data_IF_936704180661
#
_entry.id   IF_936704180661
#
_cell.length_a   1.000
_cell.length_b   1.000
_cell.length_c   1.000
_cell.angle_alpha   90.00
_cell.angle_beta   90.00
_cell.angle_gamma   90.00
#
_symmetry.space_group_name_H-M   'P 1'
#
loop_
_entity.id
_entity.type
_entity.pdbx_description
1 polymer ?
#
# COMPACT_ATOMS: atom_id res chain seq x y z
N UNK A 1 25.73 19.14 -27.27
CA UNK A 1 24.51 19.32 -26.45
C UNK A 1 24.05 18.33 -25.31
N UNK A 2 24.27 18.53 -24.56
CA UNK A 2 24.26 17.70 -23.01
C UNK A 2 22.38 17.50 -23.30
N UNK A 3 21.94 16.06 -23.33
CA UNK A 3 20.37 16.53 -22.93
C UNK A 3 20.27 16.60 -21.67
N UNK A 4 19.85 17.82 -21.27
CA UNK A 4 18.77 17.90 -20.06
C UNK A 4 18.13 16.61 -19.36
N UNK A 5 18.23 15.71 -19.28
CA UNK A 5 17.72 14.37 -19.16
C UNK A 5 16.94 14.77 -17.80
N UNK A 6 15.67 15.03 -17.89
CA UNK A 6 15.41 15.04 -16.60
C UNK A 6 15.47 13.94 -15.64
N UNK A 7 15.97 14.33 -13.93
CA UNK A 7 16.37 13.94 -13.31
C UNK A 7 15.89 12.40 -12.41
N UNK A 8 15.03 11.81 -13.28
CA UNK A 8 14.19 10.98 -12.97
C UNK A 8 15.02 9.27 -13.79
N UNK A 9 14.95 8.68 -12.93
CA UNK A 9 15.19 7.13 -13.52
C UNK A 9 13.65 6.63 -14.25
N UNK A 10 13.89 5.64 -15.26
CA UNK A 10 12.90 5.48 -16.16
C UNK A 10 12.63 3.83 -15.92
N UNK A 11 11.53 3.12 -15.09
CA UNK A 11 11.54 1.90 -14.80
C UNK A 11 11.61 0.97 -16.33
N UNK A 12 12.03 -0.15 -15.98
CA UNK A 12 12.24 -1.14 -16.93
C UNK A 12 10.54 -1.54 -17.45
N UNK A 13 9.91 -2.64 -17.92
CA UNK A 13 9.28 -3.11 -18.52
C UNK A 13 8.42 -4.06 -17.91
N UNK A 14 9.59 -4.63 -16.42
CA UNK A 14 9.04 -5.87 -15.87
C UNK A 14 8.53 -4.68 -14.72
N UNK A 15 9.11 -3.64 -14.03
CA UNK A 15 9.13 -2.79 -13.21
C UNK A 15 7.10 -2.61 -13.55
N UNK A 16 7.49 -1.91 -14.46
CA UNK A 16 6.35 -1.27 -14.99
C UNK A 16 5.01 -2.48 -15.03
N UNK A 17 5.12 -3.95 -15.84
CA UNK A 17 4.24 -5.05 -15.51
C UNK A 17 4.25 -5.07 -13.90
N UNK A 18 5.22 -5.11 -12.54
CA UNK A 18 5.08 -5.06 -11.32
C UNK A 18 3.75 -3.52 -10.63
N UNK A 19 4.01 -2.76 -11.14
CA UNK A 19 3.40 -1.47 -10.79
C UNK A 19 1.85 -1.41 -11.60
N UNK A 20 2.23 -1.80 -12.57
CA UNK A 20 0.35 -2.04 -12.68
C UNK A 20 -0.41 -3.19 -12.31
N UNK A 21 -0.18 -4.46 -11.29
CA UNK A 21 -0.70 -5.48 -10.60
C UNK A 21 -1.26 -4.33 -9.54
N UNK A 22 -0.42 -3.25 -8.88
CA UNK A 22 -1.28 -2.42 -7.57
C UNK A 22 -2.32 -1.88 -8.23
N UNK A 23 -2.80 -2.14 -9.32
CA UNK A 23 -3.66 -1.22 -9.73
C UNK A 23 -5.30 -2.23 -9.20
N UNK A 24 -5.12 -3.54 -9.08
CA UNK A 24 -5.55 -4.42 -9.39
C UNK A 24 -6.19 -3.94 -7.12
N UNK A 25 -4.97 -4.09 -6.58
CA UNK A 25 -5.28 -4.09 -4.48
C UNK A 25 -6.12 -2.81 -4.57
N UNK A 26 -5.95 -1.58 -5.50
CA UNK A 26 -6.82 -0.51 -5.41
C UNK A 26 -8.25 -0.53 -6.22
N UNK A 27 -8.38 -0.95 -7.11
CA UNK A 27 -9.87 -1.45 -7.72
C UNK A 27 -10.53 -2.43 -6.19
N UNK A 28 -9.70 -3.26 -5.82
CA UNK A 28 -10.04 -4.03 -4.61
C UNK A 28 -11.13 -3.33 -3.79
N UNK A 29 -10.06 -2.66 -3.21
CA UNK A 29 -10.09 -2.08 -1.58
C UNK A 29 -11.38 -0.34 -1.61
N UNK A 30 -11.15 0.02 -3.29
CA UNK A 30 -12.31 0.76 -3.66
C UNK A 30 -13.52 0.23 -4.11
N UNK A 31 -13.92 -0.88 -3.99
CA UNK A 31 -15.31 -1.81 -4.13
C UNK A 31 -15.60 -2.70 -2.82
N UNK A 32 -15.20 -2.27 -1.43
CA UNK A 32 -15.56 -2.67 -0.49
C UNK A 32 -16.72 -1.57 -0.27
N UNK A 33 -17.90 -2.39 0.82
CA UNK A 33 -19.15 -1.77 1.04
C UNK A 33 -18.85 -0.71 1.73
N UNK A 34 -17.71 -0.36 2.08
CA UNK A 34 -17.32 0.95 3.27
C UNK A 34 -16.73 2.56 2.61
N UNK A 35 -16.20 2.31 1.50
CA UNK A 35 -15.51 3.07 0.66
C UNK A 35 -16.53 4.10 0.51
N UNK A 36 -16.41 5.84 0.67
CA UNK A 36 -17.04 6.90 0.78
C UNK A 36 -17.15 7.21 -0.83
N UNK A 37 -17.82 8.06 -1.66
CA UNK A 37 -18.19 8.42 -3.14
C UNK A 37 -16.37 9.34 -3.07
N UNK A 38 -16.02 9.98 -2.24
CA UNK A 38 -14.34 10.41 -2.59
C UNK A 38 -13.38 9.57 -2.58
N UNK A 39 -13.64 8.39 -1.28
CA UNK A 39 -12.40 7.51 -2.02
C UNK A 39 -12.11 6.95 -3.21
N UNK A 40 -13.59 6.86 -3.99
CA UNK A 40 -13.97 5.83 -5.45
C UNK A 40 -13.32 6.73 -6.10
N UNK A 41 -13.76 8.14 -6.37
CA UNK A 41 -13.04 9.14 -6.71
C UNK A 41 -11.87 9.26 -7.08
N UNK A 42 -11.13 9.01 -5.74
CA UNK A 42 -9.17 9.12 -5.94
C UNK A 42 -8.75 7.55 -6.30
N UNK A 43 -9.44 6.31 -5.99
CA UNK A 43 -9.08 5.46 -6.58
C UNK A 43 -8.78 5.29 -8.16
N UNK A 44 -9.81 5.74 -8.90
CA UNK A 44 -9.99 6.18 -10.41
C UNK A 44 -8.42 7.01 -10.89
N UNK A 45 -8.44 8.03 -9.54
CA UNK A 45 -7.43 8.91 -10.58
C UNK A 45 -5.98 8.44 -10.11
N UNK A 46 -5.85 7.41 -9.01
CA UNK A 46 -5.08 6.34 -8.19
C UNK A 46 -4.25 5.86 -9.75
N UNK A 47 -5.44 5.25 -9.71
CA UNK A 47 -5.72 4.11 -11.20
C UNK A 47 -5.31 4.60 -12.47
N UNK A 48 -5.46 5.72 -12.69
CA UNK A 48 -5.03 6.72 -13.90
C UNK A 48 -3.73 7.08 -13.44
N UNK A 49 -3.19 7.71 -12.61
CA UNK A 49 -1.45 8.11 -11.98
C UNK A 49 -0.59 6.78 -12.00
N UNK A 50 -0.86 5.40 -11.83
CA UNK A 50 -0.29 4.30 -11.93
C UNK A 50 -0.15 4.25 -13.13
N UNK A 51 -0.86 4.44 -14.52
CA UNK A 51 -0.38 4.24 -16.08
C UNK A 51 0.43 5.15 -16.23
N UNK A 52 0.44 6.31 -15.47
CA UNK A 52 1.50 7.72 -16.31
C UNK A 52 2.76 7.73 -15.57
N UNK A 53 3.29 6.76 -14.72
CA UNK A 53 4.51 6.89 -13.95
C UNK A 53 5.71 5.98 -14.62
N UNK A 54 5.44 5.93 -15.61
CA UNK A 54 6.45 5.73 -17.15
C UNK A 54 7.11 7.88 -17.18
N UNK A 55 6.41 8.18 -17.19
CA UNK A 55 6.47 10.17 -17.27
C UNK A 55 6.21 11.07 -15.92
N UNK A 56 7.14 10.87 -15.06
CA UNK A 56 7.22 11.51 -13.35
C UNK A 56 7.23 12.91 -13.98
N UNK A 57 6.55 13.32 -14.88
CA UNK A 57 6.16 15.22 -15.00
C UNK A 57 5.50 15.50 -14.00
N UNK A 58 4.03 14.96 -13.91
CA UNK A 58 3.23 15.13 -12.98
C UNK A 58 2.73 14.56 -11.60
N UNK A 59 3.34 13.90 -10.91
CA UNK A 59 2.86 13.08 -10.12
C UNK A 59 2.36 14.16 -8.68
N UNK A 60 1.21 13.46 -8.55
CA UNK A 60 0.65 13.87 -7.21
C UNK A 60 1.08 12.84 -6.11
N UNK A 61 1.14 12.79 -5.15
CA UNK A 61 1.12 12.19 -3.66
C UNK A 61 -0.59 11.14 -3.51
N UNK A 62 -0.37 10.04 -3.07
CA UNK A 62 -1.62 9.54 -3.01
C UNK A 62 -1.03 8.02 -2.11
N UNK A 63 -1.84 7.50 -1.11
CA UNK A 63 -2.28 6.39 -0.28
C UNK A 63 -3.28 5.70 -1.03
N UNK A 64 -3.23 4.03 -0.76
CA UNK A 64 -4.42 3.58 -0.68
C UNK A 64 -4.20 2.51 0.19
N UNK A 65 -4.89 2.24 1.97
CA UNK A 65 -5.13 1.36 3.03
C UNK A 65 -5.98 0.38 3.18
N UNK A 66 -5.73 -0.44 3.76
CA UNK A 66 -6.86 -1.71 4.29
C UNK A 66 -6.49 -1.84 5.54
N UNK A 67 -7.02 -1.62 6.52
CA UNK A 67 -6.46 -1.87 7.82
C UNK A 67 -7.67 -3.17 8.60
N UNK A 68 -7.58 -3.68 9.21
CA UNK A 68 -8.57 -4.42 9.95
C UNK A 68 -7.71 -4.57 11.34
N UNK A 69 -8.54 -4.19 12.53
CA UNK A 69 -7.70 -3.86 13.79
C UNK A 69 -9.01 -4.48 15.00
N UNK A 70 -8.58 -4.59 16.00
CA UNK A 70 -9.41 -4.64 17.76
C UNK A 70 -8.63 -3.57 18.18
N UNK A 71 -9.31 -2.56 18.66
CA UNK A 71 -8.84 -2.08 19.55
C UNK A 71 -8.58 -2.16 20.93
N UNK A 72 -9.52 -3.29 20.99
CA UNK A 72 -9.49 -3.73 22.82
C UNK A 72 -8.03 -4.37 22.87
N UNK A 73 -7.62 -5.12 22.02
CA UNK A 73 -6.33 -6.02 21.87
C UNK A 73 -5.41 -4.89 21.91
N UNK A 74 -5.18 -4.28 20.93
CA UNK A 74 -4.38 -2.77 20.77
C UNK A 74 -3.58 -2.08 21.97
N UNK A 75 -4.71 -1.74 23.11
CA UNK A 75 -5.07 -0.99 23.96
C UNK A 75 -4.75 -2.32 25.32
N UNK A 76 -4.46 -3.30 24.98
CA UNK A 76 -4.48 -4.08 26.29
C UNK A 76 -5.48 -4.25 27.45
N UNK A 77 -6.83 -3.81 26.98
CA UNK A 77 -7.93 -4.20 27.77
C UNK A 77 -8.43 -5.60 28.07
N UNK A 78 -9.03 -5.73 29.00
CA UNK A 78 -8.40 -6.22 30.22
C UNK A 78 -7.83 -8.06 29.87
N UNK A 79 -6.69 -8.00 29.37
CA UNK A 79 -5.99 -9.66 29.62
C UNK A 79 -6.28 -9.68 27.79
N UNK A 80 -6.76 -9.05 27.06
CA UNK A 80 -6.73 -9.73 25.63
C UNK A 80 -5.86 -9.93 25.08
N UNK A 81 -5.50 -11.03 24.20
CA UNK A 81 -4.29 -11.57 23.25
C UNK A 81 -4.58 -12.09 22.26
N UNK A 82 -3.67 -12.00 21.33
CA UNK A 82 -3.89 -11.99 19.57
C UNK A 82 -3.80 -11.23 19.20
N UNK A 83 -4.24 -11.14 17.53
CA UNK A 83 -3.55 -10.08 16.30
C UNK A 83 -4.64 -9.22 16.56
N UNK A 84 -4.05 -7.74 16.96
CA UNK A 84 -4.56 -6.67 16.59
C UNK A 84 -4.83 -5.76 15.54
N UNK A 85 -3.88 -5.96 14.55
CA UNK A 85 -4.17 -5.63 12.95
C UNK A 85 -3.14 -6.12 12.49
N UNK A 86 -4.34 -6.08 11.35
CA UNK A 86 -3.53 -6.51 9.81
C UNK A 86 -4.05 -5.06 8.90
N UNK A 87 -2.40 -5.14 8.06
CA UNK A 87 -2.38 -4.04 7.44
C UNK A 87 -2.08 -4.16 5.70
N UNK A 88 -2.64 -3.66 4.64
CA UNK A 88 -1.96 -3.81 3.29
C UNK A 88 -1.87 -1.98 2.98
N UNK A 89 -0.96 -1.86 2.38
CA UNK A 89 -0.83 -0.63 2.24
C UNK A 89 -0.22 -0.06 0.83
N UNK A 90 -0.18 0.64 0.26
CA UNK A 90 0.30 1.00 -0.89
C UNK A 90 0.43 2.83 -0.89
N UNK A 91 1.67 3.12 -1.01
CA UNK A 91 1.72 4.82 -1.41
C UNK A 91 2.58 5.30 -1.98
N UNK A 92 2.37 6.51 -3.31
CA UNK A 92 3.44 7.51 -3.15
C UNK A 92 3.61 8.68 -2.99
N UNK A 93 4.86 8.65 -2.54
CA UNK A 93 5.75 9.95 -2.04
C UNK A 93 7.10 10.43 -2.59
N UNK A 94 7.35 11.19 -3.14
CA UNK A 94 8.62 11.72 -2.63
C UNK A 94 9.29 10.85 -4.19
N UNK A 95 8.76 10.70 -5.27
CA UNK A 95 8.87 9.64 -6.62
C UNK A 95 9.25 8.23 -5.64
N UNK A 96 8.39 8.05 -4.72
CA UNK A 96 8.88 6.54 -4.60
C UNK A 96 7.40 5.73 -4.35
N UNK A 97 7.39 4.76 -4.76
CA UNK A 97 5.87 3.54 -4.61
C UNK A 97 6.80 2.74 -3.16
N UNK A 98 5.66 2.94 -2.33
CA UNK A 98 6.23 2.09 -0.73
C UNK A 98 5.23 1.11 -0.72
N UNK A 99 5.22 -0.29 -0.43
CA UNK A 99 4.02 -1.08 -0.63
C UNK A 99 4.15 -2.18 1.09
N UNK A 100 3.07 -2.32 1.90
CA UNK A 100 3.28 -2.63 3.01
C UNK A 100 2.56 -3.25 3.43
N UNK A 101 2.74 -4.71 4.23
CA UNK A 101 1.76 -5.45 5.02
C UNK A 101 2.35 -6.23 5.58
N UNK A 102 1.52 -5.77 6.84
CA UNK A 102 2.39 -6.02 7.75
C UNK A 102 0.94 -6.76 9.19
N UNK A 103 1.09 -7.65 9.95
CA UNK A 103 0.24 -7.92 10.79
C UNK A 103 1.03 -7.51 12.35
N UNK A 104 0.31 -7.05 13.52
CA UNK A 104 0.54 -7.28 14.32
C UNK A 104 -0.45 -7.87 15.29
N UNK A 105 0.66 -8.43 16.49
CA UNK A 105 0.07 -9.39 17.51
C UNK A 105 0.73 -9.00 19.25
N UNK A 106 0.08 -9.65 19.94
CA UNK A 106 -0.17 -9.47 21.51
C UNK A 106 1.32 -10.79 21.62
N UNK A 107 2.51 -10.41 22.68
CA UNK A 107 3.31 -11.09 23.06
C UNK A 107 2.42 -12.70 23.36
N UNK A 108 1.43 -12.59 23.73
CA UNK A 108 0.93 -14.19 24.06
C UNK A 108 -0.30 -14.31 22.75
N UNK A 109 -0.17 -14.74 21.47
CA UNK A 109 -1.09 -14.28 20.83
C UNK A 109 -1.65 -15.58 20.58
N UNK A 110 -3.18 -16.36 21.23
CA UNK A 110 -3.79 -17.29 21.38
C UNK A 110 -5.08 -17.47 19.93
N UNK A 111 -4.47 -18.74 19.53
CA UNK A 111 -5.35 -19.03 18.12
C UNK A 111 -4.36 -18.67 17.40
N UNK A 112 -3.96 -19.58 15.82
CA UNK A 112 -3.52 -19.42 14.91
C UNK A 112 -5.26 -18.66 13.95
N UNK A 113 -4.83 -17.38 13.22
CA UNK A 113 -5.54 -16.80 12.47
C UNK A 113 -4.18 -16.56 11.39
N UNK A 114 -3.77 -17.40 10.22
CA UNK A 114 -2.61 -16.78 9.60
C UNK A 114 -1.33 -16.83 9.66
N UNK A 115 -0.29 -17.20 8.94
CA UNK A 115 1.11 -16.99 9.48
C UNK A 115 1.54 -15.64 9.64
N UNK A 116 2.13 -14.88 10.14
CA UNK A 116 2.66 -13.58 10.20
C UNK A 116 3.01 -13.08 8.71
N UNK A 117 2.20 -12.34 8.59
CA UNK A 117 2.31 -11.74 6.65
C UNK A 117 3.17 -10.39 7.08
N UNK A 118 4.19 -10.05 6.43
CA UNK A 118 5.16 -9.15 6.27
C UNK A 118 5.19 -8.96 4.85
N UNK A 119 5.04 -7.93 4.12
CA UNK A 119 5.36 -7.57 2.80
C UNK A 119 6.14 -6.30 2.73
N UNK A 120 7.26 -5.96 2.13
CA UNK A 120 7.61 -4.84 1.77
C UNK A 120 8.14 -4.61 0.49
N UNK A 121 7.95 -3.73 -0.04
CA UNK A 121 8.25 -3.12 -1.72
C UNK A 121 8.46 -1.88 -1.41
N UNK A 122 9.73 -1.40 -2.22
CA UNK A 122 9.63 0.05 -2.47
C UNK A 122 10.50 0.02 -4.13
N UNK A 123 9.92 1.05 -4.28
CA UNK A 123 10.05 1.48 -6.16
C UNK A 123 10.44 2.93 -6.17
N UNK A 124 11.87 3.39 -6.29
CA UNK A 124 12.45 4.88 -6.46
C UNK A 124 12.66 5.18 -8.00
N UNK A 125 12.18 6.18 -8.16
CA UNK A 125 12.12 7.31 -9.24
C UNK A 125 13.00 7.70 -9.85
N UNK A 126 13.40 8.19 -8.25
CA UNK A 126 14.93 9.46 -8.49
C UNK A 126 15.75 8.52 -9.14
N UNK A 127 17.13 9.74 -9.94
CA UNK A 127 18.23 8.91 -10.77
C UNK A 127 18.97 9.53 -8.71
N UNK A 128 19.08 7.98 -8.04
CA UNK A 128 20.11 8.41 -7.41
C UNK A 128 21.45 7.52 -7.75
N UNK A 129 22.68 7.90 -8.18
CA UNK A 129 23.95 7.64 -8.59
C UNK A 129 23.79 5.81 -7.96
N UNK A 130 23.92 5.58 -6.89
CA UNK A 130 24.19 4.67 -6.34
C UNK A 130 23.09 3.58 -5.20
N UNK A 131 21.73 4.08 -5.73
CA UNK A 131 21.09 3.47 -4.72
C UNK A 131 20.18 2.20 -5.48
N UNK A 132 19.67 1.41 -4.53
CA UNK A 132 18.35 0.03 -5.27
C UNK A 132 17.29 1.01 -5.61
N UNK A 133 17.13 0.90 -7.01
CA UNK A 133 15.58 1.49 -7.44
C UNK A 133 14.32 0.98 -7.37
N UNK A 134 14.29 -0.41 -6.52
CA UNK A 134 13.61 -1.34 -6.79
C UNK A 134 13.87 -2.85 -6.09
N UNK A 135 13.20 -2.38 -4.83
CA UNK A 135 13.18 -3.61 -3.73
C UNK A 135 11.85 -4.37 -3.69
N UNK A 136 11.78 -5.36 -3.66
CA UNK A 136 10.45 -6.48 -3.68
C UNK A 136 11.27 -6.95 -2.75
N UNK A 137 10.52 -7.78 -1.30
CA UNK A 137 10.58 -8.48 -0.34
C UNK A 137 9.98 -10.02 -0.85
N UNK A 138 8.94 -9.81 -1.87
CA UNK A 138 8.22 -11.07 -2.57
C UNK A 138 7.71 -10.70 -3.95
N UNK A 139 6.63 -11.44 -4.31
CA UNK A 139 5.71 -10.81 -5.62
C UNK A 139 4.77 -9.84 -5.23
N UNK A 140 4.45 -9.06 -5.78
CA UNK A 140 3.31 -7.96 -5.55
C UNK A 140 1.85 -8.85 -5.78
N UNK A 141 1.95 -9.90 -6.54
CA UNK A 141 0.90 -10.70 -7.08
C UNK A 141 0.20 -11.71 -5.35
N UNK A 142 0.95 -11.97 -4.66
CA UNK A 142 1.47 -12.37 -3.34
C UNK A 142 0.58 -11.35 -2.31
N UNK A 143 1.12 -10.24 -2.21
CA UNK A 143 0.28 -8.98 -1.67
C UNK A 143 -1.12 -8.15 -2.61
N UNK A 144 -1.33 -8.41 -3.60
CA UNK A 144 -2.68 -8.59 -3.54
C UNK A 144 -3.72 -9.67 -3.38
N UNK A 145 -3.15 -11.07 -3.99
CA UNK A 145 -4.13 -11.82 -3.31
C UNK A 145 -4.12 -11.70 -2.06
N UNK A 146 -3.48 -11.55 -0.38
CA UNK A 146 -3.76 -11.31 0.51
C UNK A 146 -4.38 -10.82 1.08
N UNK A 147 -4.50 -9.48 0.63
CA UNK A 147 -5.67 -8.39 0.61
C UNK A 147 -6.87 -8.41 0.27
N UNK A 148 -7.22 -9.10 -0.89
CA UNK A 148 -8.17 -10.05 -1.48
C UNK A 148 -8.89 -10.60 -0.76
N UNK A 149 -8.26 -11.46 0.04
CA UNK A 149 -8.70 -12.59 1.04
C UNK A 149 -8.64 -11.20 2.68
N UNK A 150 -9.25 -10.65 2.93
CA UNK A 150 -9.00 -9.68 3.80
C UNK A 150 -9.74 -10.39 4.76
N UNK A 151 -11.48 -10.84 4.46
CA UNK A 151 -12.26 -11.47 4.90
C UNK A 151 -12.16 -12.33 5.51
N UNK A 152 -11.04 -13.52 5.28
CA UNK A 152 -10.63 -14.67 6.11
C UNK A 152 -9.95 -14.20 7.30
N UNK A 153 -9.80 -12.99 7.95
CA UNK A 153 -8.91 -13.00 8.71
C UNK A 153 -9.90 -11.92 9.51
N UNK A 154 -10.91 -11.81 9.58
CA UNK A 154 -12.06 -11.13 10.53
C UNK A 154 -12.41 -12.03 11.59
N UNK A 155 -12.30 -11.68 12.49
CA UNK A 155 -12.71 -12.66 13.49
C UNK A 155 -13.62 -11.96 14.95
N UNK A 156 -13.93 -12.72 15.52
CA UNK A 156 -15.16 -11.75 16.35
C UNK A 156 -14.30 -10.56 17.58
N UNK A 157 -13.17 -10.51 16.99
CA UNK A 157 -12.50 -9.92 18.14
C UNK A 157 -11.69 -8.57 16.98
N UNK A 158 -11.20 -9.08 15.99
CA UNK A 158 -10.51 -8.45 14.55
C UNK A 158 -11.25 -8.02 13.88
N UNK A 159 -12.12 -7.06 13.61
CA UNK A 159 -13.63 -6.88 13.08
C UNK A 159 -13.64 -5.23 12.35
N UNK A 160 -13.02 -4.24 13.36
CA UNK A 160 -12.57 -2.92 12.98
C UNK A 160 -12.41 -2.50 11.31
N UNK A 161 -12.67 -2.36 10.39
CA UNK A 161 -12.33 -2.41 9.30
C UNK A 161 -12.03 -0.84 9.03
N UNK A 162 -10.70 0.05 8.11
CA UNK A 162 -10.58 1.18 8.11
C UNK A 162 -10.14 0.98 6.32
N UNK A 163 -10.56 1.77 5.75
CA UNK A 163 -10.09 2.41 4.15
C UNK A 163 -9.67 4.05 3.87
N UNK A 164 -8.60 3.79 3.79
CA UNK A 164 -8.40 5.41 3.71
C UNK A 164 -7.47 5.18 1.86
N UNK A 165 -8.15 6.14 1.13
CA UNK A 165 -7.79 6.50 -0.48
C UNK A 165 -7.83 8.00 -0.50
N UNK A 166 -6.22 8.59 -0.50
CA UNK A 166 -6.28 10.18 -0.54
C UNK A 166 -5.27 10.36 -1.39
N UNK A 167 -5.14 11.10 -1.86
CA UNK A 167 -4.15 11.99 -3.22
C UNK A 167 -4.26 13.75 -2.69
N UNK A 168 -2.84 14.04 -2.62
CA UNK A 168 -2.70 15.48 -2.17
C UNK A 168 -1.31 16.15 -3.23
N UNK A 169 -1.07 17.45 -3.01
CA UNK A 169 -0.02 18.11 -3.64
C UNK A 169 0.98 18.33 -2.35
N UNK A 170 2.19 18.21 -2.85
CA UNK A 170 3.44 18.48 -1.80
C UNK A 170 3.24 20.72 -1.88
N UNK A 171 3.37 21.04 -0.86
CA UNK A 171 3.12 22.45 -1.00
C UNK A 171 4.49 22.87 -1.72
N UNK A 172 4.44 23.88 -2.69
CA UNK A 172 5.48 24.19 -3.25
C UNK A 172 6.12 25.43 -2.26
N UNK A 173 7.70 24.95 -2.03
CA UNK A 173 8.06 25.52 -0.56
C UNK A 173 9.03 26.85 -2.01
N UNK A 174 8.36 27.97 -2.14
CA UNK A 174 8.75 28.72 -2.63
C UNK A 174 10.16 29.57 -2.07
#
# INVERSE_FOLDING_TARGET
MKEKGNGHWMPDHKTVGQIRKLKEFVRHVSNLEMPTADNTQNADQIISLLDTLENPGQTKNWNVCLDIFDHDVQYGYPQQKGFYRRKWAVYYELNTITIEAETNHTAQYLGHYGDNFCFYGSINFDKVEKGIQVFLSGDIEEFVSDAKNYNSYITETLNEIEIDIDIWELPEFH
#
